data_IF_862998521176
#
_entry.id   IF_862998521176
#
_cell.length_a   1.000
_cell.length_b   1.000
_cell.length_c   1.000
_cell.angle_alpha   90.00
_cell.angle_beta   90.00
_cell.angle_gamma   90.00
#
_symmetry.space_group_name_H-M   'P 1'
#
loop_
_entity.id
_entity.type
_entity.pdbx_description
1 polymer ?
#
# COMPACT_ATOMS: atom_id res chain seq x y z
N UNK A 1 44.67 -42.00 -6.84
CA UNK A 1 44.10 -41.34 -6.04
C UNK A 1 43.74 -39.78 -6.13
N UNK A 2 44.23 -39.11 -6.89
CA UNK A 2 44.60 -37.79 -7.12
C UNK A 2 44.57 -36.85 -8.40
N UNK A 3 43.48 -36.89 -8.55
CA UNK A 3 42.54 -36.51 -10.01
C UNK A 3 41.02 -35.91 -10.25
N UNK A 4 40.26 -35.51 -8.56
CA UNK A 4 39.24 -34.74 -9.02
C UNK A 4 38.85 -34.07 -8.04
N UNK A 5 39.62 -32.69 -7.98
CA UNK A 5 39.58 -31.80 -7.03
C UNK A 5 40.02 -30.06 -8.05
N UNK A 6 39.88 -30.41 -9.61
CA UNK A 6 40.15 -29.01 -9.60
C UNK A 6 38.93 -28.56 -10.60
N UNK A 7 37.71 -29.23 -11.29
CA UNK A 7 36.86 -28.54 -11.89
C UNK A 7 35.51 -27.70 -11.67
N UNK A 8 35.29 -27.88 -10.24
CA UNK A 8 34.19 -27.00 -9.22
C UNK A 8 34.56 -25.92 -8.80
N UNK A 9 36.45 -25.48 -9.27
CA UNK A 9 36.59 -23.70 -8.74
C UNK A 9 36.66 -22.88 -10.25
N UNK A 10 36.43 -23.79 -11.46
CA UNK A 10 36.30 -22.61 -12.44
C UNK A 10 34.82 -22.52 -12.71
N UNK A 11 33.68 -23.24 -12.68
CA UNK A 11 32.44 -23.05 -12.83
C UNK A 11 31.90 -21.70 -11.67
N UNK A 12 32.57 -22.00 -10.95
CA UNK A 12 32.02 -20.56 -9.95
C UNK A 12 32.55 -18.88 -10.02
N UNK A 13 33.91 -19.54 -11.13
CA UNK A 13 34.29 -18.03 -11.46
C UNK A 13 33.74 -17.30 -12.45
N UNK A 14 33.23 -18.45 -13.89
CA UNK A 14 32.56 -17.86 -14.80
C UNK A 14 30.89 -17.78 -15.00
N UNK A 15 30.02 -18.23 -13.40
CA UNK A 15 28.93 -17.35 -13.29
C UNK A 15 29.21 -17.05 -11.92
N UNK A 16 30.37 -15.99 -11.52
CA UNK A 16 30.36 -14.95 -11.09
C UNK A 16 30.39 -13.96 -11.90
N UNK A 17 31.84 -14.30 -12.91
CA UNK A 17 31.83 -13.29 -14.16
C UNK A 17 30.89 -12.79 -14.86
N UNK A 18 29.72 -13.63 -14.79
CA UNK A 18 27.91 -13.78 -16.06
C UNK A 18 27.59 -12.79 -15.40
N UNK A 19 27.49 -12.85 -13.84
CA UNK A 19 26.36 -12.16 -12.94
C UNK A 19 27.38 -10.64 -13.08
N UNK A 20 28.33 -10.35 -13.00
CA UNK A 20 28.55 -8.76 -12.89
C UNK A 20 28.87 -8.60 -14.00
N UNK A 21 28.76 -9.12 -15.26
CA UNK A 21 28.66 -8.13 -16.60
C UNK A 21 27.44 -8.13 -16.92
N UNK A 22 26.43 -8.65 -16.60
CA UNK A 22 24.87 -8.70 -16.79
C UNK A 22 24.41 -6.87 -15.82
N UNK A 23 25.27 -7.21 -14.77
CA UNK A 23 24.72 -5.46 -13.76
C UNK A 23 25.37 -4.28 -14.64
N UNK A 24 26.18 -4.38 -15.18
CA UNK A 24 26.92 -3.30 -16.28
C UNK A 24 26.07 -2.64 -17.21
N UNK A 25 25.36 -3.66 -17.61
CA UNK A 25 24.32 -2.97 -18.89
C UNK A 25 23.13 -2.58 -18.78
N UNK A 26 22.78 -2.30 -17.48
CA UNK A 26 21.18 -2.05 -17.13
C UNK A 26 20.94 -0.58 -17.07
N UNK A 27 20.75 -0.09 -18.18
CA UNK A 27 20.61 1.54 -18.39
C UNK A 27 20.05 2.67 -17.87
N UNK A 28 19.47 2.01 -16.42
CA UNK A 28 19.05 2.89 -15.66
C UNK A 28 20.24 2.79 -14.32
N UNK A 29 21.09 2.07 -14.20
CA UNK A 29 21.87 2.00 -13.41
C UNK A 29 23.24 3.07 -13.68
N UNK A 30 23.20 3.80 -14.96
CA UNK A 30 24.60 4.65 -15.78
C UNK A 30 23.43 5.95 -15.61
N UNK A 31 22.62 6.11 -15.05
CA UNK A 31 22.29 7.68 -15.39
C UNK A 31 21.59 7.88 -14.06
N UNK A 32 21.72 9.41 -14.02
CA UNK A 32 20.86 9.93 -12.61
C UNK A 32 19.65 10.58 -12.99
N UNK A 33 18.09 9.92 -12.51
CA UNK A 33 17.44 10.36 -12.28
C UNK A 33 16.80 11.57 -11.88
N UNK A 34 16.35 12.54 -12.62
CA UNK A 34 15.73 13.75 -12.25
C UNK A 34 17.29 14.92 -11.43
N UNK A 35 18.18 14.54 -12.41
CA UNK A 35 19.40 15.41 -12.20
C UNK A 35 20.43 14.64 -10.58
N UNK A 36 19.53 14.01 -9.60
CA UNK A 36 19.92 14.07 -8.08
C UNK A 36 19.84 12.32 -7.81
N UNK A 37 18.96 11.48 -8.27
CA UNK A 37 18.41 10.27 -7.60
C UNK A 37 19.97 8.94 -8.31
N UNK A 38 20.49 8.48 -7.67
CA UNK A 38 21.50 7.48 -8.30
C UNK A 38 20.70 6.53 -8.52
N UNK A 39 20.26 5.45 -9.01
CA UNK A 39 20.21 4.36 -8.85
C UNK A 39 21.06 3.21 -8.72
N UNK A 40 21.34 2.27 -8.05
CA UNK A 40 22.42 1.62 -7.51
C UNK A 40 22.24 0.23 -7.13
N UNK A 41 20.91 -0.31 -7.14
CA UNK A 41 20.38 -2.01 -7.92
C UNK A 41 19.12 -1.51 -8.25
N UNK A 42 19.10 -2.95 -9.17
CA UNK A 42 17.36 -3.26 -9.10
C UNK A 42 16.96 -4.06 -8.43
N UNK A 43 15.81 -3.95 -7.81
CA UNK A 43 14.92 -4.34 -6.53
C UNK A 43 14.01 -4.98 -6.74
N UNK A 44 13.56 -5.45 -8.20
CA UNK A 44 12.15 -6.12 -8.66
C UNK A 44 11.64 -5.76 -10.41
N UNK A 45 11.26 -6.35 -11.49
CA UNK A 45 10.41 -6.08 -12.35
C UNK A 45 9.15 -6.78 -12.38
N UNK A 46 7.81 -6.14 -12.55
CA UNK A 46 6.91 -6.77 -12.64
C UNK A 46 6.06 -6.30 -13.51
N UNK A 47 4.34 -6.78 -13.69
CA UNK A 47 3.48 -6.24 -14.57
C UNK A 47 3.23 -4.76 -14.95
N UNK A 48 3.76 -3.98 -13.47
CA UNK A 48 3.50 -2.32 -13.60
C UNK A 48 5.01 -1.75 -13.66
N UNK A 49 5.62 -2.07 -14.07
CA UNK A 49 7.30 -2.10 -14.16
C UNK A 49 8.41 -2.35 -14.01
N UNK A 50 10.10 -1.80 -13.71
CA UNK A 50 10.88 -2.29 -12.49
C UNK A 50 11.22 -1.11 -11.78
N UNK A 51 11.82 -1.53 -10.41
CA UNK A 51 11.79 -0.89 -9.44
C UNK A 51 12.83 -0.48 -8.81
N UNK A 52 13.98 0.44 -8.76
CA UNK A 52 15.65 0.17 -8.58
C UNK A 52 15.41 1.02 -6.95
N UNK A 53 16.52 0.61 -6.08
CA UNK A 53 16.93 1.25 -5.10
C UNK A 53 17.80 2.24 -5.57
N UNK A 54 17.75 3.22 -5.11
CA UNK A 54 18.79 4.88 -5.75
C UNK A 54 18.73 5.25 -4.70
N UNK A 55 20.15 6.19 -4.65
CA UNK A 55 21.16 6.99 -3.43
C UNK A 55 20.65 8.55 -3.79
N UNK A 56 20.72 9.48 -2.82
CA UNK A 56 20.79 10.84 -2.97
C UNK A 56 21.02 11.42 -1.61
N UNK A 57 21.76 12.32 -1.37
CA UNK A 57 22.68 12.66 -0.19
C UNK A 57 22.60 11.51 0.77
N UNK A 58 23.22 10.29 0.65
CA UNK A 58 23.25 9.84 1.81
C UNK A 58 22.21 8.87 2.46
N UNK A 59 20.83 9.07 1.63
CA UNK A 59 19.91 8.36 1.80
C UNK A 59 19.19 7.83 0.77
N UNK A 60 18.48 6.51 1.02
CA UNK A 60 17.98 5.55 0.15
C UNK A 60 16.84 5.65 -0.45
N UNK A 61 16.41 5.46 -1.56
CA UNK A 61 15.00 5.25 -2.05
C UNK A 61 14.49 4.64 -2.93
N UNK A 62 13.48 4.52 -3.21
CA UNK A 62 12.95 3.64 -4.37
C UNK A 62 12.25 4.32 -5.49
N UNK A 63 12.43 4.00 -6.48
CA UNK A 63 12.17 4.57 -8.14
C UNK A 63 12.06 3.13 -8.89
N UNK A 64 10.65 3.91 -9.33
CA UNK A 64 9.42 3.26 -10.03
C UNK A 64 9.63 3.77 -11.27
N UNK A 65 9.98 2.72 -12.60
CA UNK A 65 9.42 3.13 -13.70
C UNK A 65 8.43 2.17 -14.66
N UNK A 66 7.73 2.96 -15.20
CA UNK A 66 6.41 2.49 -15.54
C UNK A 66 6.92 2.57 -17.57
N UNK A 67 6.84 1.87 -18.62
CA UNK A 67 7.22 2.28 -19.99
C UNK A 67 5.70 2.85 -20.41
N UNK A 68 5.64 3.71 -20.81
CA UNK A 68 4.48 4.90 -21.08
C UNK A 68 3.71 4.19 -22.65
N UNK A 69 4.58 3.35 -23.31
CA UNK A 69 4.26 2.98 -24.82
C UNK A 69 3.18 1.47 -24.23
N UNK A 70 3.85 0.92 -23.42
CA UNK A 70 2.98 -0.44 -23.35
C UNK A 70 2.63 -0.35 -21.85
N UNK A 71 2.99 0.72 -20.77
CA UNK A 71 2.15 0.68 -19.72
C UNK A 71 0.68 1.51 -19.69
N UNK A 72 -0.12 1.26 -18.54
CA UNK A 72 -1.58 1.72 -18.34
C UNK A 72 -1.74 3.38 -18.05
N UNK A 73 -0.77 3.96 -17.68
CA UNK A 73 -0.60 5.29 -16.97
C UNK A 73 -0.98 4.83 -15.13
N UNK A 74 -0.68 3.43 -15.16
CA UNK A 74 -1.36 3.21 -13.86
C UNK A 74 -0.24 4.23 -12.59
N UNK A 75 1.25 4.30 -12.88
CA UNK A 75 2.02 5.01 -12.13
C UNK A 75 1.81 6.66 -11.93
N UNK A 76 0.98 7.08 -12.56
CA UNK A 76 0.86 8.31 -12.56
C UNK A 76 -0.48 8.15 -11.23
N UNK A 77 -1.90 7.47 -11.26
CA UNK A 77 -2.90 7.43 -10.70
C UNK A 77 -1.62 6.90 -9.12
N UNK A 78 -1.11 6.59 -9.23
CA UNK A 78 -0.32 6.01 -7.91
C UNK A 78 0.43 7.01 -7.14
N UNK A 79 1.06 7.60 -8.20
CA UNK A 79 1.66 9.09 -7.54
C UNK A 79 0.65 10.24 -6.87
N UNK A 80 -0.67 10.13 -7.62
CA UNK A 80 -1.34 10.92 -7.37
C UNK A 80 -2.57 10.55 -6.17
N UNK A 81 -2.31 9.21 -6.27
CA UNK A 81 -3.27 9.01 -5.02
C UNK A 81 -2.40 8.82 -3.51
N UNK A 82 -0.83 8.30 -3.81
CA UNK A 82 -0.29 8.51 -2.41
C UNK A 82 0.07 9.88 -2.18
N UNK A 83 -0.05 10.49 -3.10
CA UNK A 83 0.32 11.93 -2.64
C UNK A 83 -0.78 12.93 -1.51
N UNK A 84 -2.15 12.25 -2.03
CA UNK A 84 -3.45 12.78 -1.57
C UNK A 84 -3.59 11.90 -0.28
N UNK A 85 -3.10 10.80 0.04
CA UNK A 85 -3.05 9.76 1.05
C UNK A 85 -1.80 10.44 2.22
N UNK A 86 -1.02 11.36 1.95
CA UNK A 86 0.24 11.95 2.68
C UNK A 86 -0.23 12.11 4.01
N UNK A 87 0.76 11.79 5.35
CA UNK A 87 0.37 12.27 6.40
C UNK A 87 0.60 10.79 7.55
N UNK A 88 -0.51 9.53 6.26
CA UNK A 88 0.06 8.32 7.59
C UNK A 88 1.49 7.86 7.38
N UNK A 89 1.60 7.28 8.61
CA UNK A 89 2.77 6.67 8.77
C UNK A 89 2.75 5.31 8.21
N UNK A 90 1.43 4.83 7.45
CA UNK A 90 1.58 3.40 6.73
C UNK A 90 1.95 3.49 5.04
N UNK A 91 1.66 5.11 4.77
CA UNK A 91 1.98 4.91 3.52
C UNK A 91 3.32 5.46 2.89
N UNK A 92 3.94 5.15 1.78
CA UNK A 92 5.36 5.84 1.25
C UNK A 92 5.46 7.28 1.29
N UNK A 93 6.01 8.12 1.74
CA UNK A 93 6.12 9.39 1.16
C UNK A 93 6.76 9.45 -0.12
N UNK A 94 6.05 9.84 -1.18
CA UNK A 94 6.29 10.63 -2.65
C UNK A 94 7.57 11.48 -2.41
N UNK A 95 8.36 11.40 -3.12
CA UNK A 95 9.52 12.43 -3.36
C UNK A 95 9.55 13.31 -4.63
N UNK A 96 9.16 12.38 -5.66
CA UNK A 96 9.15 13.50 -7.16
C UNK A 96 8.12 12.23 -7.87
N UNK A 97 7.31 13.18 -8.88
CA UNK A 97 6.87 12.30 -9.87
C UNK A 97 7.28 12.99 -11.24
N UNK A 98 7.25 12.23 -12.28
CA UNK A 98 7.44 13.11 -13.88
C UNK A 98 8.03 11.82 -14.68
N UNK A 99 8.54 12.49 -16.01
CA UNK A 99 9.03 11.36 -16.97
C UNK A 99 10.48 11.78 -17.23
N UNK A 100 10.75 10.93 -18.14
CA UNK A 100 12.04 11.09 -18.74
C UNK A 100 11.82 10.04 -20.10
N UNK A 101 12.71 10.46 -20.99
CA UNK A 101 12.27 9.61 -22.57
C UNK A 101 10.67 8.66 -22.50
N UNK A 102 10.90 7.70 -22.64
CA UNK A 102 9.58 7.03 -23.08
C UNK A 102 9.02 6.10 -21.56
N UNK A 103 9.62 6.98 -20.30
CA UNK A 103 9.34 6.20 -18.97
C UNK A 103 8.16 7.02 -18.05
N UNK A 104 7.85 6.50 -17.46
CA UNK A 104 7.40 7.51 -16.13
C UNK A 104 7.75 6.96 -15.05
N UNK A 105 7.84 7.82 -14.20
CA UNK A 105 8.83 7.44 -13.34
C UNK A 105 8.39 8.38 -11.44
N UNK A 106 8.19 7.57 -11.05
CA UNK A 106 7.77 7.37 -9.38
C UNK A 106 9.05 7.37 -8.61
N UNK A 107 9.91 8.74 -7.67
CA UNK A 107 10.73 8.25 -6.67
C UNK A 107 9.46 8.20 -5.33
N UNK A 108 10.44 7.37 -4.05
CA UNK A 108 9.55 7.16 -3.13
C UNK A 108 10.30 6.94 -1.67
N UNK A 109 9.84 6.62 -0.59
CA UNK A 109 10.50 6.40 0.52
C UNK A 109 11.04 4.75 0.16
N UNK A 110 11.97 4.45 0.47
CA UNK A 110 12.77 2.65 0.46
C UNK A 110 11.85 1.95 1.37
N UNK A 111 11.50 0.76 1.17
CA UNK A 111 10.59 -0.14 2.23
C UNK A 111 11.87 -0.93 1.75
N UNK A 112 11.32 -2.52 2.69
CA UNK A 112 11.88 -3.71 3.47
C UNK A 112 11.01 -4.57 2.74
N UNK A 113 11.19 -5.59 2.49
CA UNK A 113 10.38 -7.48 2.05
C UNK A 113 9.05 -6.89 2.15
N UNK A 114 8.62 -7.19 1.01
CA UNK A 114 7.40 -7.50 1.17
C UNK A 114 6.60 -8.48 2.02
N UNK A 115 4.96 -8.40 2.18
CA UNK A 115 5.05 -9.89 3.31
C UNK A 115 4.82 -11.24 2.35
N UNK A 116 5.11 -10.71 0.51
CA UNK A 116 4.94 -11.98 0.04
C UNK A 116 6.03 -13.05 -0.33
N UNK A 117 7.10 -12.13 0.21
CA UNK A 117 8.77 -12.30 -0.12
C UNK A 117 8.68 -13.21 1.57
N UNK A 118 8.50 -12.83 2.63
CA UNK A 118 8.45 -12.71 3.83
C UNK A 118 7.84 -14.58 4.02
N UNK A 119 6.52 -14.37 3.24
CA UNK A 119 5.58 -15.75 3.37
C UNK A 119 6.82 -16.68 2.50
N UNK A 120 6.91 -16.52 1.20
CA UNK A 120 8.29 -17.43 0.89
C UNK A 120 9.13 -17.98 1.21
N UNK A 121 9.83 -17.20 2.10
CA UNK A 121 10.79 -17.50 3.33
C UNK A 121 10.42 -18.54 4.39
N UNK A 122 9.39 -18.30 5.06
CA UNK A 122 8.27 -19.28 6.00
C UNK A 122 7.45 -19.76 5.56
N UNK A 123 6.99 -19.62 4.78
CA UNK A 123 5.43 -20.68 3.84
C UNK A 123 4.58 -20.84 4.94
N UNK A 124 4.16 -20.51 6.12
CA UNK A 124 3.19 -20.05 7.08
C UNK A 124 3.43 -19.12 8.44
N UNK A 125 2.58 -18.04 9.02
CA UNK A 125 2.85 -17.41 9.78
C UNK A 125 2.26 -17.98 10.86
N UNK A 126 2.68 -17.15 12.33
CA UNK A 126 2.33 -17.52 13.84
C UNK A 126 0.78 -17.19 13.69
N UNK A 127 -0.30 -17.20 14.34
CA UNK A 127 -1.45 -16.44 15.04
C UNK A 127 -1.12 -15.37 15.32
N UNK A 128 0.01 -15.18 16.28
CA UNK A 128 0.73 -13.55 16.92
C UNK A 128 1.08 -12.82 15.51
N UNK A 129 1.91 -12.90 15.09
CA UNK A 129 2.34 -12.67 13.32
C UNK A 129 1.15 -12.45 12.63
N UNK A 130 0.32 -13.03 12.30
CA UNK A 130 -1.16 -12.86 11.72
C UNK A 130 -2.19 -12.06 12.23
N UNK A 131 -2.49 -12.17 13.47
CA UNK A 131 -2.52 -10.95 14.34
C UNK A 131 -2.58 -9.37 14.08
N UNK A 132 -0.92 -9.70 14.34
CA UNK A 132 -0.18 -7.75 14.55
C UNK A 132 -0.46 -7.85 13.03
N UNK A 133 -0.40 -8.51 11.90
CA UNK A 133 -0.36 -7.75 10.86
C UNK A 133 -1.85 -7.16 10.29
N UNK A 134 -3.14 -7.96 11.07
CA UNK A 134 -4.22 -8.23 10.82
C UNK A 134 -4.65 -6.38 10.89
N UNK A 135 -3.97 -6.13 12.38
CA UNK A 135 -3.89 -5.39 13.04
C UNK A 135 -3.63 -3.88 12.55
N UNK A 136 -2.39 -4.02 11.77
CA UNK A 136 -2.09 -2.78 11.04
C UNK A 136 -2.83 -2.83 9.92
N UNK A 137 -2.85 -3.89 8.58
CA UNK A 137 -3.88 -3.72 7.95
C UNK A 137 -4.98 -3.36 7.90
N UNK A 138 -5.78 -3.76 8.99
CA UNK A 138 -7.00 -2.38 9.24
C UNK A 138 -6.97 -0.87 9.57
N UNK A 139 -5.60 -0.87 10.42
CA UNK A 139 -5.48 0.73 10.50
C UNK A 139 -5.24 1.15 8.95
N UNK A 140 -4.42 1.01 8.14
CA UNK A 140 -3.84 1.39 6.89
C UNK A 140 -4.81 1.53 5.82
N UNK A 141 -5.78 0.35 6.02
CA UNK A 141 -7.10 1.02 5.69
C UNK A 141 -8.61 1.82 6.05
N UNK A 142 -8.29 1.79 7.29
CA UNK A 142 -9.72 2.72 8.25
C UNK A 142 -8.54 4.10 7.50
N UNK A 143 -7.66 4.17 7.25
CA UNK A 143 -7.16 5.71 6.89
C UNK A 143 -7.25 6.23 5.56
N UNK A 144 -7.04 5.03 4.59
CA UNK A 144 -7.31 4.96 3.10
C UNK A 144 -8.99 5.12 3.07
N UNK A 145 -9.83 4.52 3.19
CA UNK A 145 -11.74 4.43 3.58
C UNK A 145 -11.92 5.65 3.61
N UNK A 146 -11.66 6.30 4.64
CA UNK A 146 -12.04 7.57 5.30
C UNK A 146 -11.68 8.90 4.38
N UNK A 147 -10.27 8.56 3.56
CA UNK A 147 -10.07 9.63 2.78
C UNK A 147 -10.98 9.37 1.35
N UNK A 148 -11.63 8.48 1.25
CA UNK A 148 -12.64 8.33 0.79
C UNK A 148 -12.51 7.08 -0.51
N UNK A 149 -11.09 6.45 -0.13
CA UNK A 149 -10.16 5.93 -1.62
C UNK A 149 -10.77 4.20 -1.21
N UNK A 150 -10.45 3.60 -2.11
CA UNK A 150 -10.33 2.16 -1.81
C UNK A 150 -9.23 1.39 -2.58
N UNK A 151 -8.27 0.38 -2.59
CA UNK A 151 -7.30 -0.18 -3.29
C UNK A 151 -7.44 -0.97 -4.14
N UNK A 152 -8.29 -1.97 -4.32
CA UNK A 152 -8.64 -2.96 -5.02
C UNK A 152 -7.73 -4.26 -5.67
N UNK A 153 -6.45 -4.09 -4.62
CA UNK A 153 -5.96 -5.26 -5.49
C UNK A 153 -4.75 -4.88 -3.93
N UNK A 154 -5.48 -5.68 -2.92
CA UNK A 154 -4.96 -6.15 -1.55
C UNK A 154 -4.56 -7.56 -1.99
N UNK A 155 -3.53 -7.74 -1.62
CA UNK A 155 -2.54 -8.95 -1.80
C UNK A 155 -0.96 -9.25 -1.05
N UNK A 156 -0.42 -9.95 -0.68
CA UNK A 156 0.47 -9.88 0.01
C UNK A 156 2.07 -8.82 -0.24
N UNK A 157 1.92 -9.20 -1.53
CA UNK A 157 3.01 -8.46 -2.24
C UNK A 157 2.78 -6.84 -2.00
N UNK A 158 1.45 -6.31 -2.04
CA UNK A 158 1.27 -5.23 -1.52
C UNK A 158 1.48 -4.79 -0.54
N UNK A 159 1.49 -5.39 0.80
CA UNK A 159 1.86 -4.81 1.88
C UNK A 159 4.14 -4.80 1.95
N UNK A 160 4.57 -4.23 2.25
CA UNK A 160 5.83 -4.23 2.77
C UNK A 160 6.13 -3.89 4.40
N UNK A 161 7.18 -4.02 5.04
CA UNK A 161 7.57 -3.79 5.93
C UNK A 161 8.36 -2.29 5.64
N UNK A 162 8.52 -1.45 6.58
CA UNK A 162 9.90 -0.36 6.60
C UNK A 162 10.81 -0.59 6.33
N UNK A 163 11.78 0.09 5.87
CA UNK A 163 13.53 0.53 5.88
C UNK A 163 14.07 0.51 7.54
N UNK A 164 15.23 -0.54 7.27
CA UNK A 164 16.17 -0.44 8.91
C UNK A 164 15.26 -0.08 9.80
N UNK A 165 15.04 0.90 10.78
CA UNK A 165 14.53 1.35 11.97
C UNK A 165 13.29 1.43 11.84
N UNK A 166 12.16 1.54 10.87
CA UNK A 166 10.95 1.30 10.59
C UNK A 166 10.43 -0.30 10.22
N UNK A 167 11.36 -1.39 10.68
CA UNK A 167 10.67 -2.41 10.06
C UNK A 167 9.73 -3.28 10.77
N UNK A 168 9.32 -2.47 11.77
CA UNK A 168 7.98 -2.74 12.28
C UNK A 168 6.54 -2.22 12.44
N UNK A 169 6.90 -1.59 11.27
CA UNK A 169 5.45 -0.79 10.48
C UNK A 169 5.16 -1.44 9.15
N UNK A 170 4.19 -1.43 8.65
CA UNK A 170 3.29 -2.03 7.62
C UNK A 170 3.34 -0.89 7.21
N UNK A 171 3.50 -1.30 5.27
CA UNK A 171 3.34 -0.14 4.57
C UNK A 171 2.58 -0.46 3.43
N UNK A 172 0.72 0.19 3.03
CA UNK A 172 0.25 -0.64 1.43
C UNK A 172 1.47 0.53 0.20
N UNK A 173 1.90 -0.23 -0.47
CA UNK A 173 1.98 0.28 -1.61
C UNK A 173 0.78 -0.22 -3.06
N UNK A 174 1.44 -0.28 -4.13
CA UNK A 174 0.84 -0.03 -5.24
C UNK A 174 -0.70 0.57 -5.50
N UNK A 175 -1.12 1.87 -5.55
CA UNK A 175 -1.66 2.26 -5.66
C UNK A 175 -2.38 2.67 -7.24
N UNK A 176 -1.96 2.24 -7.81
CA UNK A 176 -2.43 2.36 -8.99
C UNK A 176 -3.66 1.66 -9.77
N UNK A 177 -4.07 0.59 -9.03
CA UNK A 177 -5.42 0.39 -9.17
C UNK A 177 -6.83 0.80 -8.38
N UNK A 178 -6.16 2.05 -7.36
CA UNK A 178 -7.01 2.28 -6.06
C UNK A 178 -7.97 3.69 -7.02
N UNK A 179 -8.78 3.77 -6.20
CA UNK A 179 -10.13 4.88 -6.74
C UNK A 179 -10.72 5.35 -5.82
N UNK A 180 -11.89 6.88 -6.02
CA UNK A 180 -12.57 6.81 -5.16
C UNK A 180 -13.49 6.16 -4.92
N UNK A 181 -14.60 5.58 -3.68
CA UNK A 181 -15.87 4.71 -3.86
C UNK A 181 -16.63 5.63 -3.44
N UNK A 182 -16.86 6.83 -2.73
CA UNK A 182 -17.70 7.66 -2.85
C UNK A 182 -17.43 9.23 -2.80
N UNK A 183 -18.29 10.04 -3.27
CA UNK A 183 -18.06 11.87 -3.73
C UNK A 183 -17.60 12.31 -2.04
N UNK A 184 -16.33 12.63 -2.19
CA UNK A 184 -15.66 13.45 -0.75
C UNK A 184 -16.84 14.67 -0.76
N UNK A 185 -17.67 15.46 -1.72
CA UNK A 185 -18.73 16.24 -1.07
C UNK A 185 -19.98 16.19 -0.57
N UNK A 186 -20.52 15.04 -1.32
CA UNK A 186 -22.20 14.73 -0.50
C UNK A 186 -21.85 13.22 -0.03
N UNK A 187 -20.50 12.29 0.29
CA UNK A 187 -20.54 11.63 0.89
C UNK A 187 -21.27 10.43 0.29
N UNK A 188 -22.10 10.01 -0.71
CA UNK A 188 -22.46 9.39 -1.55
C UNK A 188 -22.03 8.66 -2.02
N UNK A 189 -22.40 6.92 -2.14
CA UNK A 189 -21.31 5.91 -2.79
C UNK A 189 -21.67 5.58 -4.24
N UNK A 190 -20.76 5.63 -5.17
CA UNK A 190 -21.16 5.28 -6.59
C UNK A 190 -21.83 4.00 -6.64
N UNK A 191 -22.79 4.41 -7.71
CA UNK A 191 -23.38 3.10 -7.57
C UNK A 191 -22.86 1.53 -7.56
N UNK A 192 -23.90 0.74 -7.36
CA UNK A 192 -23.53 -0.61 -6.91
C UNK A 192 -24.28 -1.11 -8.56
N UNK A 193 -23.00 -1.27 -9.46
CA UNK A 193 -23.34 -1.51 -11.02
C UNK A 193 -22.17 -2.58 -11.25
N UNK A 194 -22.62 -3.82 -12.45
CA UNK A 194 -21.34 -4.62 -12.70
C UNK A 194 -21.05 -4.15 -13.78
N UNK A 195 -19.28 -4.36 -13.39
CA UNK A 195 -18.41 -3.51 -14.72
C UNK A 195 -17.90 -4.79 -15.35
N UNK A 196 -17.39 -4.55 -16.52
CA UNK A 196 -16.80 -5.27 -18.37
C UNK A 196 -15.92 -6.17 -17.16
N UNK A 197 -15.22 -6.16 -15.99
CA UNK A 197 -13.79 -6.46 -16.38
C UNK A 197 -13.14 -6.63 -14.63
N UNK A 198 -13.22 -7.92 -14.18
CA UNK A 198 -12.43 -8.08 -12.86
C UNK A 198 -11.01 -6.70 -12.32
N UNK A 199 -11.39 -6.26 -11.69
CA UNK A 199 -10.03 -5.42 -11.49
C UNK A 199 -9.34 -5.93 -10.11
N UNK A 200 -7.77 -5.96 -9.76
CA UNK A 200 -7.00 -6.65 -9.07
C UNK A 200 -7.02 -8.34 -8.93
N UNK A 201 -6.28 -8.75 -7.90
CA UNK A 201 -5.42 -10.04 -8.19
C UNK A 201 -6.84 -11.27 -7.71
N UNK A 202 -7.05 -12.10 -8.57
CA UNK A 202 -8.63 -13.07 -8.48
C UNK A 202 -8.23 -13.92 -7.52
N UNK A 203 -6.99 -14.09 -6.57
CA UNK A 203 -6.56 -14.78 -5.66
C UNK A 203 -7.29 -14.52 -4.56
N UNK A 204 -7.18 -13.15 -4.51
CA UNK A 204 -7.56 -12.42 -3.09
C UNK A 204 -8.87 -11.63 -3.41
N UNK A 205 -8.90 -11.33 -4.44
CA UNK A 205 -10.45 -10.67 -4.82
C UNK A 205 -11.85 -10.96 -3.98
N UNK A 206 -11.91 -10.16 -3.69
CA UNK A 206 -13.42 -10.33 -3.05
C UNK A 206 -14.71 -11.81 -3.66
N UNK A 207 -15.45 -12.22 -3.28
CA UNK A 207 -16.88 -12.27 -4.06
C UNK A 207 -17.27 -11.58 -5.40
N UNK A 208 -17.96 -10.21 -4.89
CA UNK A 208 -18.24 -9.57 -5.18
C UNK A 208 -17.61 -8.86 -6.58
N UNK A 209 -15.94 -8.49 -6.61
CA UNK A 209 -15.11 -8.29 -7.17
C UNK A 209 -15.16 -9.42 -8.44
N UNK A 210 -14.90 -10.40 -7.88
CA UNK A 210 -15.07 -11.41 -9.01
C UNK A 210 -15.94 -11.39 -10.05
N UNK A 211 -17.49 -11.38 -9.33
CA UNK A 211 -18.34 -11.35 -10.17
C UNK A 211 -18.71 -9.79 -10.58
N UNK A 212 -18.05 -9.50 -10.96
CA UNK A 212 -17.81 -7.89 -11.85
C UNK A 212 -18.21 -6.56 -11.16
N UNK A 213 -18.56 -7.20 -9.98
CA UNK A 213 -19.12 -5.89 -9.24
C UNK A 213 -19.06 -4.36 -8.93
N UNK A 214 -19.37 -3.36 -9.39
CA UNK A 214 -18.53 -2.07 -8.36
C UNK A 214 -18.05 -2.64 -7.15
N UNK A 215 -16.62 -2.05 -6.55
CA UNK A 215 -16.15 -2.63 -5.48
C UNK A 215 -16.51 -1.54 -4.22
N UNK A 216 -16.46 -1.54 -3.26
CA UNK A 216 -16.41 -0.55 -2.24
C UNK A 216 -15.42 -1.19 -0.88
N UNK A 217 -15.10 -0.67 0.06
CA UNK A 217 -14.54 -0.71 1.29
C UNK A 217 -14.71 -2.53 1.72
N UNK A 218 -15.94 -2.64 1.84
CA UNK A 218 -15.92 -4.29 2.38
C UNK A 218 -14.83 -5.03 0.75
N UNK A 219 -14.90 -4.80 -0.28
CA UNK A 219 -14.21 -5.70 -1.31
C UNK A 219 -12.46 -6.05 -0.63
N UNK A 220 -12.06 -4.51 -0.33
CA UNK A 220 -10.89 -4.66 0.60
C UNK A 220 -10.60 -5.26 1.46
N UNK A 221 -11.55 -5.10 2.52
CA UNK A 221 -11.79 -5.80 3.84
C UNK A 221 -11.89 -7.59 3.47
N UNK A 222 -12.93 -7.79 2.67
CA UNK A 222 -12.87 -9.55 2.67
C UNK A 222 -11.28 -9.60 1.90
N UNK A 223 -10.74 -9.03 1.01
CA UNK A 223 -9.32 -9.79 0.53
C UNK A 223 -8.11 -9.81 1.71
N UNK A 224 -7.87 -8.81 2.74
CA UNK A 224 -7.76 -8.87 4.06
C UNK A 224 -8.03 -10.37 4.70
N UNK A 225 -9.06 -10.48 4.38
CA UNK A 225 -9.44 -12.07 5.44
C UNK A 225 -8.74 -12.75 4.86
N UNK A 226 -8.58 -12.68 3.04
CA UNK A 226 -8.03 -13.98 2.56
C UNK A 226 -6.77 -14.32 2.56
N UNK A 227 -5.82 -12.93 2.79
CA UNK A 227 -4.57 -12.89 3.14
C UNK A 227 -4.33 -13.39 4.28
N UNK A 228 -4.63 -12.80 5.14
CA UNK A 228 -4.48 -13.92 6.74
C UNK A 228 -4.98 -15.05 6.95
N UNK A 229 -6.15 -15.10 6.26
CA UNK A 229 -6.17 -17.16 5.94
C UNK A 229 -4.88 -18.00 5.34
N UNK A 230 -4.37 -17.26 4.10
CA UNK A 230 -3.48 -17.65 2.98
C UNK A 230 -2.23 -17.51 4.21
N UNK A 231 -1.93 -16.90 4.91
CA UNK A 231 -0.31 -16.80 5.81
C UNK A 231 -0.98 -17.69 7.10
N UNK A 232 -1.48 -18.10 7.41
CA UNK A 232 -1.71 -19.09 8.75
C UNK A 232 -2.14 -20.63 7.84
N UNK A 233 -3.14 -20.94 6.36
CA UNK A 233 -2.89 -22.02 5.94
C UNK A 233 -1.74 -22.45 5.22
N UNK A 234 -0.97 -21.54 4.53
CA UNK A 234 0.13 -21.85 3.59
C UNK A 234 -0.69 -21.53 2.26
N UNK A 235 -1.83 -21.91 1.67
CA UNK A 235 -2.62 -21.74 0.71
C UNK A 235 -3.99 -21.31 0.94
N UNK A 236 -4.73 -21.31 0.13
CA UNK A 236 -5.97 -21.10 -0.29
C UNK A 236 -6.69 -22.24 -0.99
N UNK A 237 -7.89 -22.73 -0.85
CA UNK A 237 -8.22 -23.66 -1.55
C UNK A 237 -8.71 -23.57 -3.13
N UNK A 238 -8.83 -22.94 -3.58
CA UNK A 238 -8.73 -22.42 -5.30
C UNK A 238 -7.63 -22.10 -5.92
N UNK A 239 -6.14 -22.04 -4.80
CA UNK A 239 -4.93 -21.96 -5.62
C UNK A 239 -4.52 -23.61 -6.20
N UNK A 240 -3.64 -23.49 -7.27
CA UNK A 240 -3.21 -24.27 -8.59
C UNK A 240 -4.28 -25.17 -9.59
N UNK A 241 -4.98 -24.42 -9.81
CA UNK A 241 -5.90 -24.66 -10.64
C UNK A 241 -5.34 -24.35 -12.08
N UNK A 242 -5.39 -25.72 -12.27
CA UNK A 242 -4.39 -26.10 -13.85
C UNK A 242 -5.61 -25.90 -14.83
N UNK A 243 -5.99 -24.23 -15.20
CA UNK A 243 -6.58 -24.59 -16.74
C UNK A 243 -6.30 -23.90 -17.91
N UNK A 244 -6.30 -24.00 -18.88
CA UNK A 244 -5.64 -23.74 -19.94
C UNK A 244 -6.21 -21.99 -20.45
N UNK A 245 -7.65 -21.61 -20.29
CA UNK A 245 -7.80 -19.85 -20.16
C UNK A 245 -7.51 -19.27 -18.85
N UNK A 246 -7.37 -18.33 -18.74
CA UNK A 246 -7.25 -16.99 -18.30
C UNK A 246 -9.16 -17.18 -17.54
N UNK A 247 -9.92 -16.60 -18.62
CA UNK A 247 -11.27 -16.65 -18.35
C UNK A 247 -11.62 -17.84 -17.39
N UNK A 248 -11.83 -19.23 -17.83
CA UNK A 248 -12.11 -20.60 -17.27
C UNK A 248 -11.40 -20.57 -15.81
N UNK A 249 -10.21 -20.42 -15.04
CA UNK A 249 -9.56 -19.91 -14.21
C UNK A 249 -9.93 -18.81 -13.92
N UNK A 250 -10.62 -17.81 -13.80
CA UNK A 250 -11.37 -17.17 -13.16
C UNK A 250 -12.87 -17.59 -12.57
N UNK A 251 -13.22 -17.98 -13.44
CA UNK A 251 -14.67 -18.67 -13.62
C UNK A 251 -14.97 -20.07 -12.39
N UNK A 252 -13.90 -20.78 -12.15
CA UNK A 252 -13.43 -21.75 -11.44
C UNK A 252 -12.96 -21.05 -10.03
N UNK A 253 -12.59 -20.23 -9.95
CA UNK A 253 -11.84 -19.38 -8.62
C UNK A 253 -13.19 -19.31 -8.05
N UNK A 254 -13.98 -18.80 -8.77
CA UNK A 254 -14.83 -18.01 -8.23
C UNK A 254 -15.97 -18.92 -7.42
N UNK A 255 -16.10 -20.39 -8.68
CA UNK A 255 -16.89 -21.43 -8.11
C UNK A 255 -16.12 -21.50 -6.73
N UNK A 256 -15.37 -21.87 -7.02
CA UNK A 256 -14.42 -22.37 -5.47
C UNK A 256 -14.73 -21.42 -4.07
N UNK A 257 -14.84 -20.31 -4.55
CA UNK A 257 -14.59 -19.15 -3.09
C UNK A 257 -16.42 -19.41 -2.77
N UNK A 258 -17.12 -19.62 -3.89
CA UNK A 258 -18.70 -19.81 -2.95
C UNK A 258 -18.87 -21.43 -2.84
N UNK A 259 -18.45 -22.24 -3.20
CA UNK A 259 -18.46 -23.58 -2.27
C UNK A 259 -17.98 -23.57 -1.08
N UNK A 260 -16.97 -23.10 -0.92
CA UNK A 260 -16.07 -23.20 0.39
C UNK A 260 -16.81 -22.37 1.58
N UNK A 261 -17.25 -22.93 2.55
CA UNK A 261 -17.87 -22.39 3.57
C UNK A 261 -16.63 -21.76 4.71
N UNK A 262 -17.00 -20.69 5.13
CA UNK A 262 -16.30 -19.79 6.25
C UNK A 262 -15.49 -20.69 7.30
N UNK A 263 -16.41 -21.61 8.01
CA UNK A 263 -16.24 -22.93 8.41
C UNK A 263 -14.80 -23.74 8.04
N UNK A 264 -15.08 -24.18 6.45
CA UNK A 264 -14.14 -24.95 6.23
C UNK A 264 -12.74 -24.27 5.84
N UNK A 265 -12.98 -22.80 5.76
CA UNK A 265 -12.30 -22.08 5.07
C UNK A 265 -11.15 -21.68 6.52
N UNK A 266 -11.80 -21.62 7.11
CA UNK A 266 -11.24 -21.13 8.87
C UNK A 266 -11.19 -22.19 9.87
N UNK A 267 -11.07 -23.44 9.02
CA UNK A 267 -10.85 -24.42 10.25
C UNK A 267 -9.84 -24.68 11.25
N UNK A 268 -8.75 -24.31 10.68
CA UNK A 268 -7.27 -24.15 11.81
C UNK A 268 -7.01 -22.77 12.25
N UNK A 269 -8.29 -22.22 12.16
CA UNK A 269 -7.81 -20.48 12.59
C UNK A 269 -8.52 -20.50 13.97
N UNK A 270 -7.97 -19.26 14.90
CA UNK A 270 -8.70 -18.81 15.63
C UNK A 270 -10.06 -18.04 15.37
N UNK A 271 -10.79 -18.22 16.79
CA UNK A 271 -12.28 -17.92 16.06
C UNK A 271 -12.38 -16.16 15.66
N UNK A 272 -11.54 -15.54 16.19
CA UNK A 272 -11.30 -14.00 15.89
C UNK A 272 -11.02 -14.28 13.92
N UNK A 273 -9.94 -14.45 13.65
CA UNK A 273 -10.24 -14.80 12.26
C UNK A 273 -11.30 -15.33 11.92
N UNK A 274 -11.89 -16.52 11.86
CA UNK A 274 -13.61 -16.64 11.36
C UNK A 274 -14.26 -15.54 11.90
N UNK A 275 -14.90 -15.56 12.73
CA UNK A 275 -15.68 -13.87 12.55
C UNK A 275 -15.12 -12.60 11.70
N UNK A 276 -14.13 -12.59 11.68
CA UNK A 276 -13.57 -11.52 10.95
C UNK A 276 -14.35 -12.19 9.49
N UNK A 277 -13.78 -12.72 8.80
CA UNK A 277 -13.71 -13.21 7.27
C UNK A 277 -15.11 -13.47 6.93
N UNK A 278 -16.14 -14.08 8.24
CA UNK A 278 -17.34 -14.40 8.09
C UNK A 278 -18.30 -12.98 7.75
N UNK A 279 -17.98 -12.09 8.98
CA UNK A 279 -18.44 -10.82 8.46
C UNK A 279 -18.06 -9.80 7.64
N UNK A 280 -16.60 -10.05 6.94
CA UNK A 280 -16.27 -9.58 6.03
C UNK A 280 -17.06 -9.37 4.56
N UNK A 281 -17.00 -11.47 4.52
CA UNK A 281 -18.63 -11.91 3.17
C UNK A 281 -19.54 -11.28 3.53
N UNK A 282 -20.16 -11.20 4.42
CA UNK A 282 -21.63 -10.24 4.83
C UNK A 282 -21.78 -9.23 4.53
N UNK A 283 -20.66 -8.28 4.26
CA UNK A 283 -20.95 -6.78 4.33
C UNK A 283 -21.51 -6.35 3.55
N UNK A 284 -22.41 -5.35 3.63
CA UNK A 284 -23.68 -4.04 2.62
C UNK A 284 -22.21 -3.66 2.08
N UNK A 285 -22.44 -3.35 0.68
CA UNK A 285 -21.77 -2.41 -0.29
C UNK A 285 -21.95 -0.99 0.42
N UNK A 286 -22.49 -0.26 0.91
CA UNK A 286 -22.46 0.99 1.43
C UNK A 286 -22.26 1.02 3.15
N UNK A 287 -22.11 0.01 3.78
CA UNK A 287 -22.32 -0.47 5.46
C UNK A 287 -20.59 0.45 5.83
N UNK A 288 -20.81 0.35 6.79
CA UNK A 288 -19.80 1.48 7.30
C UNK A 288 -18.64 -0.12 8.42
N UNK A 289 -17.38 -0.02 7.71
CA UNK A 289 -16.80 -1.51 8.19
C UNK A 289 -16.47 -1.09 9.91
N UNK A 290 -16.77 -2.22 10.85
CA UNK A 290 -16.59 -2.27 11.99
C UNK A 290 -14.53 -2.29 12.50
N UNK A 291 -13.81 -1.56 12.46
CA UNK A 291 -12.65 -1.46 12.14
C UNK A 291 -11.76 -1.81 13.55
N UNK A 292 -12.15 -0.50 14.59
CA UNK A 292 -11.64 -1.42 15.72
C UNK A 292 -12.09 -2.22 16.86
N UNK A 293 -13.66 -2.87 16.19
CA UNK A 293 -13.79 -3.92 16.89
C UNK A 293 -13.03 -4.98 16.20
N UNK A 294 -12.41 -5.19 14.92
CA UNK A 294 -11.45 -5.84 14.53
C UNK A 294 -10.11 -5.95 15.07
N UNK A 295 -9.71 -4.51 15.26
CA UNK A 295 -8.65 -4.60 15.44
C UNK A 295 -8.51 -4.66 17.23
N UNK A 296 -9.41 -4.47 17.92
CA UNK A 296 -9.33 -5.02 19.21
C UNK A 296 -9.46 -6.95 19.62
N UNK A 297 -10.04 -7.66 18.39
CA UNK A 297 -10.54 -8.73 18.49
C UNK A 297 -9.06 -9.51 17.90
N UNK A 298 -7.94 -8.55 17.28
CA UNK A 298 -6.65 -9.47 17.19
C UNK A 298 -5.71 -9.04 18.39
N UNK A 299 -6.02 -7.94 18.61
CA UNK A 299 -5.58 -7.32 19.91
C UNK A 299 -5.68 -8.32 20.97
N UNK A 300 -6.34 -8.64 21.40
CA UNK A 300 -7.23 -9.52 22.88
C UNK A 300 -7.08 -10.72 22.46
N UNK A 301 -6.99 -11.13 21.17
CA UNK A 301 -6.15 -12.86 20.97
C UNK A 301 -4.95 -12.91 21.13
N UNK A 302 -3.83 -12.10 21.03
CA UNK A 302 -2.76 -12.22 21.49
C UNK A 302 -2.21 -11.67 23.08
N UNK A 303 -3.17 -10.94 23.57
CA UNK A 303 -2.93 -10.26 25.04
C UNK A 303 -3.58 -11.26 26.00
N UNK A 304 -4.80 -11.72 25.52
CA UNK A 304 -5.54 -11.83 27.06
C UNK A 304 -5.34 -14.16 26.50
N UNK A 305 -5.95 -14.20 25.42
CA UNK A 305 -5.80 -15.69 25.07
C UNK A 305 -4.60 -16.48 25.31
N UNK A 306 -3.44 -15.41 23.69
CA UNK A 306 -1.92 -16.06 24.15
C UNK A 306 -1.51 -15.95 25.36
N UNK A 307 -1.77 -14.50 25.93
CA UNK A 307 -0.66 -14.23 26.66
C UNK A 307 0.40 -13.92 26.49
N UNK A 308 0.76 -13.01 25.21
CA UNK A 308 2.04 -13.02 24.66
C UNK A 308 1.82 -11.30 24.69
N UNK A 309 2.82 -10.94 24.17
CA UNK A 309 3.11 -9.33 23.97
C UNK A 309 2.50 -9.11 22.57
N UNK A 310 2.21 -7.75 22.19
CA UNK A 310 1.39 -7.30 21.16
C UNK A 310 2.74 -5.94 20.86
N UNK A 311 4.05 -6.36 20.61
CA UNK A 311 4.76 -5.79 20.29
C UNK A 311 5.63 -5.71 19.16
N UNK A 312 4.90 -6.06 17.84
CA UNK A 312 5.48 -6.13 16.68
C UNK A 312 6.78 -6.72 16.35
N UNK A 313 7.35 -8.00 17.42
CA UNK A 313 7.79 -8.88 17.11
C UNK A 313 7.22 -9.83 16.16
N UNK A 314 7.63 -10.25 15.08
CA UNK A 314 7.20 -11.22 13.89
C UNK A 314 7.63 -12.17 13.96
N UNK A 315 7.78 -13.59 13.41
CA UNK A 315 8.44 -14.51 12.88
C UNK A 315 9.62 -14.45 12.34
N UNK A 316 9.88 -13.48 11.82
CA UNK A 316 10.98 -13.10 11.27
C UNK A 316 11.86 -12.37 11.88
N UNK A 317 11.72 -11.41 13.07
CA UNK A 317 12.52 -10.30 13.77
C UNK A 317 13.15 -11.17 14.60
N UNK A 318 14.40 -10.46 14.19
CA UNK A 318 15.94 -10.52 14.82
C UNK A 318 16.34 -9.58 15.79
N UNK A 319 17.03 -9.99 17.13
CA UNK A 319 17.53 -9.27 17.97
C UNK A 319 18.22 -7.72 17.16
N UNK A 320 18.63 -8.19 16.48
CA UNK A 320 19.48 -7.19 15.76
C UNK A 320 18.28 -6.48 14.66
N UNK A 321 17.31 -6.80 14.33
CA UNK A 321 16.11 -6.00 14.04
C UNK A 321 15.76 -4.76 15.09
N UNK A 322 15.19 -5.39 16.24
CA UNK A 322 14.64 -5.25 17.62
C UNK A 322 15.66 -3.80 18.13
N UNK A 323 17.15 -3.83 18.18
CA UNK A 323 18.42 -2.56 18.56
C UNK A 323 18.16 -1.87 17.11
N UNK A 324 17.59 -1.99 16.16
CA UNK A 324 17.58 -1.35 14.54
C UNK A 324 16.39 0.10 15.06
N UNK A 325 15.63 -0.50 16.07
CA UNK A 325 14.31 0.28 15.88
C UNK A 325 14.49 1.73 16.72
N UNK A 326 14.45 2.87 16.34
CA UNK A 326 14.48 4.07 17.31
C UNK A 326 14.21 4.50 18.52
N UNK A 327 14.67 4.66 19.56
CA UNK A 327 13.05 4.81 20.88
C UNK A 327 12.52 5.64 20.47
N UNK A 328 12.86 6.91 19.94
CA UNK A 328 11.92 8.14 19.58
C UNK A 328 10.68 7.64 18.83
N UNK A 329 10.81 6.32 18.09
CA UNK A 329 9.55 5.75 17.73
C UNK A 329 9.31 4.83 18.45
N UNK A 330 8.37 5.33 19.63
CA UNK A 330 7.25 4.58 20.57
C UNK A 330 6.33 4.27 20.03
N UNK A 331 6.61 2.80 18.99
CA UNK A 331 5.36 2.32 18.58
C UNK A 331 4.62 2.05 19.57
N UNK A 332 3.50 2.85 19.93
CA UNK A 332 2.48 2.82 21.02
C UNK A 332 1.92 1.39 20.93
N UNK A 333 2.32 0.71 21.14
CA UNK A 333 1.71 -0.71 21.07
C UNK A 333 0.50 -0.70 21.81
N UNK A 334 -0.37 -0.95 21.01
CA UNK A 334 -1.76 -0.74 21.54
C UNK A 334 -2.12 -1.62 22.56
N UNK A 335 -2.61 -0.69 23.73
CA UNK A 335 -3.08 -1.26 24.98
C UNK A 335 -4.29 -1.68 24.96
N UNK A 336 -5.13 -2.86 25.73
CA UNK A 336 -6.45 -3.00 26.00
C UNK A 336 -6.68 -2.20 27.01
N UNK A 337 -7.92 -1.03 26.59
CA UNK A 337 -8.04 -0.54 28.16
C UNK A 337 -8.63 -1.15 29.35
N UNK A 338 -7.96 -1.42 30.36
CA UNK A 338 -8.85 -1.48 31.46
C UNK A 338 -10.17 -1.35 31.52
N UNK A 339 -11.24 -2.46 31.70
CA UNK A 339 -12.24 -1.67 31.49
C UNK A 339 -12.59 -1.15 33.01
N UNK A 340 -12.79 0.32 32.91
CA UNK A 340 -13.60 0.72 34.13
C UNK A 340 -15.06 0.24 34.72
N UNK A 341 -14.63 -0.75 35.00
CA UNK A 341 -16.28 -1.98 35.44
C UNK A 341 -15.76 -1.72 36.92
N UNK A 342 -15.72 -0.40 37.88
CA UNK A 342 -16.24 -0.33 39.00
C UNK A 342 -16.68 0.89 39.63
N UNK A 343 -18.07 1.47 39.24
CA UNK A 343 -18.22 2.25 40.41
C UNK A 343 -19.76 2.93 39.96
N UNK A 344 -20.51 2.43 39.92
CA UNK A 344 -21.90 2.56 40.39
C UNK A 344 -21.86 3.33 41.62
N UNK A 345 -21.87 4.92 42.24
CA UNK A 345 -22.93 4.71 43.57
C UNK A 345 -23.03 6.51 43.20
N UNK A 346 -24.13 6.70 43.08
CA UNK A 346 -24.98 7.53 43.83
C UNK A 346 -24.85 9.17 44.20
N UNK A 347 -24.91 9.94 43.50
CA UNK A 347 -26.12 11.32 44.29
C UNK A 347 -24.96 12.32 44.53
N UNK A 348 -25.51 13.45 44.22
CA UNK A 348 -26.23 14.85 44.66
C UNK A 348 -26.08 15.78 43.77
N UNK A 349 -27.32 16.00 43.73
CA UNK A 349 -27.41 17.65 43.04
C UNK A 349 -27.01 18.88 44.12
N UNK A 350 -26.75 20.11 42.78
CA UNK A 350 -27.45 21.09 42.63
C UNK A 350 -25.94 22.38 42.31
N UNK A 351 -26.29 22.73 41.35
CA UNK A 351 -26.93 24.39 41.21
C UNK A 351 -26.22 24.98 40.87
N UNK A 352 -26.35 25.60 39.67
CA UNK A 352 -26.58 27.04 39.56
C UNK A 352 -24.63 27.84 39.19
N UNK A 353 -25.16 28.74 37.76
CA UNK A 353 -24.55 30.10 37.36
C UNK A 353 -23.50 30.12 36.32
N UNK A 354 -23.84 30.37 35.38
CA UNK A 354 -23.82 31.74 34.38
C UNK A 354 -22.38 32.65 34.55
N UNK A 355 -21.67 32.51 33.37
CA UNK A 355 -21.61 34.41 32.93
C UNK A 355 -20.65 33.95 31.83
N UNK A 356 -21.04 34.61 30.48
CA UNK A 356 -20.53 35.16 29.68
C UNK A 356 -18.90 36.20 30.27
N UNK A 357 -18.00 35.80 29.07
CA UNK A 357 -17.95 36.75 28.29
C UNK A 357 -16.93 37.09 27.11
N UNK A 358 -17.13 38.06 26.15
CA UNK A 358 -17.02 38.03 24.48
C UNK A 358 -15.39 39.00 24.82
N UNK A 359 -14.68 38.90 23.60
CA UNK A 359 -14.08 39.54 22.80
C UNK A 359 -12.50 40.21 23.08
N UNK A 360 -11.77 40.02 22.41
CA UNK A 360 -11.66 41.31 21.08
C UNK A 360 -10.25 40.57 20.14
N UNK A 361 -10.64 41.11 18.47
CA UNK A 361 -9.55 41.13 17.43
C UNK A 361 -8.05 41.41 18.15
N UNK A 362 -7.53 41.43 17.32
CA UNK A 362 -6.64 42.32 16.34
C UNK A 362 -5.66 41.86 15.81
N UNK A 363 -5.90 42.49 14.41
CA UNK A 363 -4.80 42.18 13.24
C UNK A 363 -3.70 43.13 13.69
N UNK A 364 -2.08 42.50 12.71
CA UNK A 364 -1.16 43.47 12.62
C UNK A 364 -0.93 42.64 11.68
N UNK A 365 -0.72 43.17 10.25
CA UNK A 365 1.05 43.26 9.34
C UNK A 365 2.27 43.16 9.45
N UNK A 366 3.10 42.62 8.95
CA UNK A 366 4.27 43.38 8.14
C UNK A 366 4.96 42.72 6.76
N UNK A 367 5.09 43.60 6.07
CA UNK A 367 6.13 43.35 5.02
C UNK A 367 7.29 43.85 5.41
N UNK A 368 8.15 42.99 4.35
CA UNK A 368 9.20 43.34 3.48
C UNK A 368 10.26 42.58 2.95
N UNK A 369 10.91 42.33 1.89
CA UNK A 369 11.50 42.50 0.54
C UNK A 369 12.36 42.15 0.85
N UNK A 370 12.86 41.62 -0.98
CA UNK A 370 13.65 41.75 -1.57
C UNK A 370 15.03 41.59 -1.53
N UNK A 371 15.94 40.29 -2.06
CA UNK A 371 16.86 40.64 -3.36
C UNK A 371 17.06 39.78 -4.11
N UNK A 372 17.57 40.31 -5.14
CA UNK A 372 18.10 39.26 -6.49
C UNK A 372 19.35 38.88 -5.98
N UNK A 373 19.67 37.50 -6.75
CA UNK A 373 21.18 37.45 -7.21
C UNK A 373 21.29 36.37 -7.84
N UNK A 374 21.50 36.69 -9.69
CA UNK A 374 21.06 36.17 -11.15
C UNK A 374 22.69 35.39 -10.67
N UNK A 375 22.67 34.29 -11.14
CA UNK A 375 23.95 33.62 -12.54
C UNK A 375 23.86 32.42 -12.99
N UNK A 376 23.47 33.02 -14.59
CA UNK A 376 23.28 32.08 -15.80
C UNK A 376 24.62 31.06 -15.77
N UNK A 377 24.19 29.87 -15.68
CA UNK A 377 25.42 28.82 -16.74
C UNK A 377 24.20 27.90 -16.98
N UNK A 378 23.81 28.34 -18.76
CA UNK A 378 23.98 27.53 -19.79
C UNK A 378 24.22 25.40 -19.56
N UNK A 379 23.33 24.69 -20.03
CA UNK A 379 23.62 23.84 -20.14
C UNK A 379 22.21 22.77 -21.03
N UNK A 380 22.42 22.84 -21.97
CA UNK A 380 21.81 21.25 -22.55
C UNK A 380 20.12 20.97 -22.35
N UNK A 381 19.12 21.32 -22.06
CA UNK A 381 17.67 20.94 -22.13
C UNK A 381 17.57 19.64 -22.88
N UNK A 382 17.97 18.35 -21.98
CA UNK A 382 16.58 17.22 -22.25
C UNK A 382 15.69 17.29 -21.01
N UNK A 383 14.15 17.60 -21.94
CA UNK A 383 12.99 17.76 -20.81
C UNK A 383 12.94 17.02 -20.24
N UNK A 384 13.34 17.43 -18.95
CA UNK A 384 12.93 17.04 -18.16
C UNK A 384 11.66 17.82 -17.32
N UNK A 385 10.37 17.54 -17.25
CA UNK A 385 9.06 17.62 -16.36
C UNK A 385 8.91 17.37 -14.96
N UNK A 386 9.38 18.16 -14.37
CA UNK A 386 9.31 17.06 -12.87
C UNK A 386 8.20 18.40 -12.22
N UNK A 387 6.59 17.36 -11.82
CA UNK A 387 5.32 17.86 -11.02
C UNK A 387 5.81 17.79 -9.17
N UNK A 388 5.56 18.88 -9.16
CA UNK A 388 5.01 18.84 -7.07
C UNK A 388 3.70 18.62 -7.27
N UNK A 389 3.24 17.67 -6.50
CA UNK A 389 1.54 17.71 -6.55
C UNK A 389 1.46 18.61 -5.27
N UNK A 390 -0.01 19.30 -5.64
CA UNK A 390 -0.37 19.76 -4.52
C UNK A 390 -2.05 19.59 -4.01
N UNK A 391 -2.50 19.75 -3.23
CA UNK A 391 -3.59 19.08 -2.42
C UNK A 391 -4.50 18.97 -3.13
N UNK A 392 -4.65 19.78 -4.36
CA UNK A 392 -6.45 20.65 -4.48
C UNK A 392 -6.39 19.58 -5.63
N UNK A 393 -5.72 18.71 -6.36
CA UNK A 393 -5.85 18.49 -8.20
C UNK A 393 -6.71 16.81 -8.29
N UNK A 394 -7.38 16.55 -6.89
CA UNK A 394 -8.29 15.34 -7.07
C UNK A 394 -10.03 15.80 -7.79
N UNK A 395 -9.41 16.21 -9.56
CA UNK A 395 -11.06 16.53 -9.81
C UNK A 395 -11.97 15.68 -10.14
N UNK A 396 -13.08 15.63 -9.82
CA UNK A 396 -14.21 14.47 -9.67
C UNK A 396 -14.19 14.69 -11.58
N UNK A 397 -13.78 15.06 -11.86
CA UNK A 397 -13.93 14.50 -14.14
C UNK A 397 -13.46 13.09 -14.44
N UNK A 398 -12.76 12.45 -13.72
CA UNK A 398 -12.13 10.85 -14.19
C UNK A 398 -13.64 9.80 -14.26
N UNK A 399 -14.51 10.37 -13.82
CA UNK A 399 -15.32 9.09 -13.61
C UNK A 399 -16.47 8.38 -14.75
N UNK A 400 -16.45 9.38 -16.04
CA UNK A 400 -16.98 9.22 -17.12
C UNK A 400 -16.36 8.21 -18.29
N UNK A 401 -14.43 8.61 -17.93
CA UNK A 401 -14.32 8.11 -19.21
C UNK A 401 -13.66 6.48 -19.52
N UNK A 402 -14.51 5.56 -18.56
CA UNK A 402 -14.10 4.07 -18.77
C UNK A 402 -15.16 3.81 -20.51
N UNK A 403 -15.78 4.57 -20.85
CA UNK A 403 -17.16 3.81 -21.76
C UNK A 403 -16.48 4.32 -23.36
N UNK A 404 -15.35 4.97 -23.70
CA UNK A 404 -14.81 5.70 -25.20
C UNK A 404 -13.50 4.79 -25.50
N UNK A 405 -13.62 4.02 -25.62
CA UNK A 405 -12.31 3.03 -26.45
C UNK A 405 -12.86 1.85 -27.59
N UNK A 406 -13.43 3.16 -29.05
CA UNK A 406 -13.48 2.54 -29.73
C UNK A 406 -13.55 3.86 -30.74
N UNK A 407 -12.63 4.15 -31.79
CA UNK A 407 -12.41 4.49 -33.42
C UNK A 407 -12.23 6.44 -33.24
N UNK A 408 -10.75 6.67 -33.64
CA UNK A 408 -10.76 8.11 -34.22
C UNK A 408 -9.94 8.78 -33.06
N UNK A 409 -8.79 9.03 -33.69
CA UNK A 409 -7.94 9.96 -34.29
C UNK A 409 -8.82 11.61 -33.83
N UNK A 410 -8.64 12.39 -32.80
CA UNK A 410 -8.88 13.25 -32.41
C UNK A 410 -8.20 14.14 -31.41
N UNK A 411 -7.25 15.26 -31.76
CA UNK A 411 -6.60 15.88 -30.49
C UNK A 411 -7.66 16.59 -29.23
N UNK A 412 -7.12 16.14 -28.00
CA UNK A 412 -7.27 16.62 -27.06
C UNK A 412 -6.41 17.72 -26.58
N UNK A 413 -6.26 19.14 -26.40
CA UNK A 413 -5.07 19.95 -25.45
C UNK A 413 -6.14 19.82 -24.36
N UNK A 414 -5.34 19.20 -23.21
CA UNK A 414 -5.66 19.75 -21.93
C UNK A 414 -4.53 20.85 -21.63
N UNK A 415 -5.12 21.49 -21.11
CA UNK A 415 -4.56 23.32 -20.25
C UNK A 415 -4.35 22.70 -19.15
N UNK A 416 -2.66 22.29 -19.29
CA UNK A 416 -1.97 22.52 -17.69
C UNK A 416 -1.48 23.26 -17.59
N UNK A 417 -2.43 23.95 -16.48
CA UNK A 417 -1.77 24.82 -16.07
C UNK A 417 -0.80 24.94 -15.16
N UNK A 418 0.29 25.75 -15.49
CA UNK A 418 1.79 26.07 -15.24
C UNK A 418 1.94 26.72 -14.39
N UNK A 419 2.36 26.77 -13.05
CA UNK A 419 2.59 27.67 -12.08
C UNK A 419 4.52 27.20 -12.17
N UNK A 420 5.29 28.30 -12.50
CA UNK A 420 6.61 28.88 -12.70
C UNK A 420 6.51 29.30 -10.77
N UNK A 421 7.40 28.61 -10.05
CA UNK A 421 7.78 29.44 -8.88
C UNK A 421 9.56 29.06 -9.39
N UNK A 422 10.25 30.84 -9.23
CA UNK A 422 11.54 30.78 -9.34
C UNK A 422 12.01 30.38 -8.05
#
# INVERSE_FOLDING_TARGET
MNEKKKDNDNENKDNNQALSTIENDDPFLSQLIFGKYKPVQKLGEGSFGKVYKAEYNSEFYAIKFEDREEGQNLLENEATIMSYLKGSPHIPKVRSYGFKGNYNILVMQLLGKSLEDLFNERKKFSFKTASMLGYQMLTVLEYVHERHVIHRDIKPDNFALGYGELNAYLYLVDFGLAKKYRSSKTLKHYPYIKKKKLTGTARYASIHAMEEMEQSRRDDLEAVGYVLIYFIRGNLPWQGLKLKSKEDRYKKILEKKKEVSTEELCSECPREFFEYVDYTKKMGYIEEPKYDYFKKKFLNYVVNRRKEKFDYVYDWTTEKDIKKRKEQFDITCPRLDEDNSSSNNESNENGNNEENKEEKDSNEDDKNKDNNDENNNGNNNENVNIQEIEENDFNENNDNETDKVKSGCCNMQVNIFLIFIL
#
